data_IF_842525978455
#
_entry.id   IF_842525978455
#
_cell.length_a   1.000
_cell.length_b   1.000
_cell.length_c   1.000
_cell.angle_alpha   90.00
_cell.angle_beta   90.00
_cell.angle_gamma   90.00
#
_symmetry.space_group_name_H-M   'P 1'
#
loop_
_entity.id
_entity.type
_entity.pdbx_description
1 polymer ?
#
# COMPACT_ATOMS: atom_id res chain seq x y z
N UNK A 1 -1.90 11.98 -42.76
CA UNK A 1 -1.67 10.84 -41.95
C UNK A 1 -2.20 11.29 -40.52
N UNK A 2 -2.26 12.42 -39.59
CA UNK A 2 -2.76 12.93 -38.54
C UNK A 2 -4.33 12.48 -38.51
N UNK A 3 -5.16 12.05 -39.06
CA UNK A 3 -6.53 11.71 -39.46
C UNK A 3 -6.64 10.20 -39.34
N UNK A 4 -5.50 9.46 -39.25
CA UNK A 4 -5.30 7.78 -39.16
C UNK A 4 -4.93 7.56 -37.96
N UNK A 5 -4.24 8.52 -37.68
CA UNK A 5 -3.61 8.19 -36.53
C UNK A 5 -4.77 8.71 -34.92
N UNK A 6 -5.41 9.64 -35.49
CA UNK A 6 -6.72 9.73 -34.52
C UNK A 6 -7.45 9.15 -34.48
N UNK A 7 -8.16 8.10 -35.64
CA UNK A 7 -8.72 6.89 -35.60
C UNK A 7 -8.24 5.82 -34.86
N UNK A 8 -7.20 5.93 -35.40
CA UNK A 8 -6.36 4.29 -34.58
C UNK A 8 -6.82 4.84 -32.93
N UNK A 9 -6.41 5.62 -32.51
CA UNK A 9 -6.35 5.84 -30.91
C UNK A 9 -7.56 5.89 -30.37
N UNK A 10 -8.78 6.84 -30.83
CA UNK A 10 -10.15 5.90 -30.96
C UNK A 10 -10.30 4.71 -30.75
N UNK A 11 -10.26 4.42 -31.75
CA UNK A 11 -10.50 3.05 -31.71
C UNK A 11 -9.69 1.84 -31.08
N UNK A 12 -8.55 2.06 -30.28
CA UNK A 12 -7.80 1.33 -29.65
C UNK A 12 -8.37 1.78 -27.87
N UNK A 13 -8.64 2.98 -27.43
CA UNK A 13 -9.47 3.79 -26.46
C UNK A 13 -10.66 2.75 -25.78
N UNK A 14 -11.72 3.00 -27.06
CA UNK A 14 -12.73 1.54 -27.81
C UNK A 14 -12.76 0.47 -26.88
N UNK A 15 -11.20 -0.14 -27.68
CA UNK A 15 -11.24 -1.68 -27.49
C UNK A 15 -10.49 -1.86 -26.32
N UNK A 16 -10.09 -1.12 -25.20
CA UNK A 16 -9.86 -1.65 -23.79
C UNK A 16 -10.57 -1.37 -23.07
N UNK A 17 -11.56 0.11 -23.04
CA UNK A 17 -12.30 0.48 -22.43
C UNK A 17 -13.28 -1.11 -21.52
N UNK A 18 -14.05 -1.84 -22.23
CA UNK A 18 -14.32 -3.19 -21.55
C UNK A 18 -14.17 -3.93 -20.68
N UNK A 19 -12.74 -3.66 -20.92
CA UNK A 19 -11.50 -4.51 -19.61
C UNK A 19 -11.09 -3.84 -18.65
N UNK A 20 -10.60 -2.32 -18.79
CA UNK A 20 -10.23 -1.72 -18.01
C UNK A 20 -11.37 -0.92 -16.87
N UNK A 21 -12.33 -0.51 -17.37
CA UNK A 21 -13.18 -0.61 -16.25
C UNK A 21 -13.81 -1.31 -15.11
N UNK A 22 -14.44 -2.57 -15.81
CA UNK A 22 -14.46 -3.95 -14.45
C UNK A 22 -13.47 -3.87 -13.45
N UNK A 23 -12.27 -4.12 -13.99
CA UNK A 23 -10.38 -3.92 -13.45
C UNK A 23 -10.58 -3.36 -12.24
N UNK A 24 -11.07 -1.75 -12.91
CA UNK A 24 -10.68 -0.44 -11.73
C UNK A 24 -12.06 -0.93 -10.56
N UNK A 25 -13.14 -1.20 -11.13
CA UNK A 25 -14.26 -1.01 -10.41
C UNK A 25 -13.98 -2.14 -9.12
N UNK A 26 -13.42 -3.04 -9.60
CA UNK A 26 -13.11 -4.48 -8.40
C UNK A 26 -11.99 -3.88 -7.84
N UNK A 27 -11.03 -2.88 -7.98
CA UNK A 27 -10.07 -2.74 -7.04
C UNK A 27 -11.11 -1.37 -5.97
N UNK A 28 -11.99 -0.70 -6.52
CA UNK A 28 -12.42 0.24 -6.29
C UNK A 28 -13.57 -0.25 -4.75
N UNK A 29 -14.30 -1.69 -5.12
CA UNK A 29 -15.15 -2.60 -4.67
C UNK A 29 -14.16 -3.20 -3.38
N UNK A 30 -12.95 -3.82 -3.37
CA UNK A 30 -12.43 -4.43 -2.49
C UNK A 30 -11.47 -3.60 -2.02
N UNK A 31 -11.16 -2.22 -2.29
CA UNK A 31 -10.24 -1.35 -1.78
C UNK A 31 -11.23 -0.70 -0.79
N UNK A 32 -12.24 -0.45 -1.27
CA UNK A 32 -12.99 0.25 0.27
C UNK A 32 -13.63 -0.57 0.73
N UNK A 33 -14.46 -1.82 0.62
CA UNK A 33 -15.10 -2.47 1.50
C UNK A 33 -14.07 -3.12 2.27
N UNK A 34 -12.82 -3.75 1.82
CA UNK A 34 -12.13 -4.07 2.46
C UNK A 34 -11.03 -3.51 3.93
N UNK A 35 -10.95 -1.93 3.54
CA UNK A 35 -10.43 -1.28 4.23
C UNK A 35 -11.05 -0.92 5.42
N UNK A 36 -12.56 -0.28 4.70
CA UNK A 36 -14.09 0.11 5.66
C UNK A 36 -14.10 -1.20 6.98
N UNK A 37 -14.14 -2.58 6.72
CA UNK A 37 -14.32 -3.16 7.47
C UNK A 37 -12.88 -3.53 8.24
N UNK A 38 -11.79 -3.28 7.79
CA UNK A 38 -10.31 -3.18 8.67
C UNK A 38 -10.66 -2.33 9.89
N UNK A 39 -11.26 -0.82 9.34
CA UNK A 39 -11.42 0.01 10.39
C UNK A 39 -12.33 0.03 11.31
N UNK A 40 -13.99 -0.83 10.69
CA UNK A 40 -14.89 -0.92 11.55
C UNK A 40 -14.12 -1.81 12.89
N UNK A 41 -13.55 -3.29 12.24
CA UNK A 41 -12.81 -4.03 13.72
C UNK A 41 -12.35 -3.63 14.60
N UNK A 42 -11.21 -2.76 13.83
CA UNK A 42 -10.40 -2.00 14.84
C UNK A 42 -11.16 -1.10 16.09
N UNK A 43 -11.52 -0.38 15.54
CA UNK A 43 -13.23 0.82 16.21
C UNK A 43 -13.99 -0.07 17.30
N UNK A 44 -14.38 -0.82 17.08
CA UNK A 44 -15.70 -1.73 17.80
C UNK A 44 -14.19 -2.64 18.56
N UNK A 45 -13.36 -3.39 18.34
CA UNK A 45 -12.62 -4.11 19.47
C UNK A 45 -11.74 -3.37 20.16
N UNK A 46 -12.00 -3.11 21.59
CA UNK A 46 -11.12 -2.38 22.48
C UNK A 46 -9.63 -2.93 22.86
N UNK A 47 -9.55 -4.89 22.67
CA UNK A 47 -8.86 -5.26 22.59
C UNK A 47 -7.43 -4.89 21.82
N UNK A 48 -7.58 -4.24 20.47
CA UNK A 48 -7.01 -3.71 19.49
C UNK A 48 -6.73 -2.56 19.44
N UNK A 49 -7.16 -1.53 20.52
CA UNK A 49 -6.61 -0.48 20.65
C UNK A 49 -5.23 -0.24 21.16
N UNK A 50 -4.32 -0.46 20.42
CA UNK A 50 -2.88 0.05 20.46
C UNK A 50 -2.31 0.99 19.02
N UNK A 51 -1.30 1.28 19.37
CA UNK A 51 -0.47 2.04 18.56
C UNK A 51 -0.39 1.58 17.08
N UNK A 52 0.09 0.19 17.05
CA UNK A 52 -0.22 -0.22 15.53
C UNK A 52 -0.99 -0.18 14.83
N UNK A 53 -2.22 -0.92 15.95
CA UNK A 53 -3.34 -1.22 15.23
C UNK A 53 -3.61 0.50 14.75
N UNK A 54 -3.30 1.57 15.49
CA UNK A 54 -4.26 2.72 15.02
C UNK A 54 -3.41 3.46 13.74
N UNK A 55 -2.26 2.84 14.08
CA UNK A 55 -1.40 3.46 12.88
C UNK A 55 -2.35 2.85 11.51
N UNK A 56 -2.19 1.34 11.43
CA UNK A 56 -2.92 0.47 10.45
C UNK A 56 -4.07 1.23 10.15
N UNK A 57 -5.16 1.75 11.18
CA UNK A 57 -6.28 2.09 10.92
C UNK A 57 -6.46 3.47 9.92
N UNK A 58 -5.23 3.92 10.12
CA UNK A 58 -4.69 5.29 9.14
C UNK A 58 -4.09 5.22 7.78
N UNK A 59 -3.43 3.86 7.78
CA UNK A 59 -3.22 3.31 6.41
C UNK A 59 -4.47 2.93 5.52
N UNK A 60 -5.41 2.36 6.10
CA UNK A 60 -6.56 1.62 5.78
C UNK A 60 -7.45 3.18 5.26
N UNK A 61 -7.44 3.84 6.53
CA UNK A 61 -8.44 5.34 5.89
C UNK A 61 -7.80 5.78 4.64
N UNK A 62 -6.63 6.14 4.38
CA UNK A 62 -5.77 6.70 3.67
C UNK A 62 -6.26 5.77 2.09
N UNK A 63 -5.82 4.47 2.30
CA UNK A 63 -6.26 3.29 1.40
C UNK A 63 -7.11 3.62 0.64
N UNK A 64 -8.29 3.28 1.29
CA UNK A 64 -9.69 3.93 1.27
C UNK A 64 -10.51 5.31 0.76
N UNK A 65 -9.83 6.28 0.99
CA UNK A 65 -9.75 7.75 0.40
C UNK A 65 -9.36 7.43 -1.02
N UNK A 66 -8.02 6.82 -1.14
CA UNK A 66 -7.78 6.72 -2.54
C UNK A 66 -8.34 5.98 -3.43
N UNK A 67 -9.28 4.81 -3.12
CA UNK A 67 -10.00 3.65 -3.97
C UNK A 67 -11.20 4.76 -4.68
N UNK A 68 -11.58 5.44 -3.32
CA UNK A 68 -12.75 6.04 -3.64
C UNK A 68 -12.64 7.27 -4.53
N UNK A 69 -11.40 8.08 -4.18
CA UNK A 69 -11.37 9.15 -5.13
C UNK A 69 -10.19 9.40 -6.25
N UNK A 70 -9.50 8.41 -5.66
CA UNK A 70 -8.29 8.60 -7.07
C UNK A 70 -8.75 7.77 -8.10
N UNK A 71 -9.03 6.29 -7.94
CA UNK A 71 -9.40 5.60 -8.84
C UNK A 71 -10.75 6.09 -10.28
N UNK A 72 -12.07 6.63 -9.81
CA UNK A 72 -12.96 7.25 -10.44
C UNK A 72 -12.64 8.58 -11.45
N UNK A 73 -11.65 9.35 -10.50
CA UNK A 73 -11.12 10.66 -11.26
C UNK A 73 -10.11 10.18 -12.05
N UNK A 74 -9.05 9.32 -11.93
CA UNK A 74 -8.15 8.53 -13.19
C UNK A 74 -9.16 8.60 -14.20
N UNK A 75 -9.98 7.61 -13.83
CA UNK A 75 -10.66 6.94 -14.92
C UNK A 75 -11.59 8.22 -15.78
N UNK A 76 -12.58 8.91 -15.15
CA UNK A 76 -12.55 10.16 -15.75
C UNK A 76 -11.88 11.03 -16.51
N UNK A 77 -10.73 11.46 -16.13
CA UNK A 77 -10.19 12.49 -17.27
C UNK A 77 -9.21 11.10 -18.17
N UNK A 78 -8.88 9.75 -17.76
CA UNK A 78 -8.62 9.32 -18.92
C UNK A 78 -9.69 9.06 -20.58
N UNK A 79 -10.85 8.51 -20.21
CA UNK A 79 -12.24 8.79 -20.84
C UNK A 79 -12.61 9.83 -21.40
N UNK A 80 -12.62 10.70 -20.78
CA UNK A 80 -13.61 12.28 -20.91
C UNK A 80 -12.74 12.98 -20.57
N UNK A 81 -11.99 13.65 -21.79
CA UNK A 81 -11.04 14.55 -21.55
C UNK A 81 -11.69 16.04 -22.19
N UNK A 82 -12.51 15.87 -21.88
CA UNK A 82 -13.56 17.42 -21.99
C UNK A 82 -15.03 17.05 -20.81
N UNK A 83 -15.06 18.56 -20.82
CA UNK A 83 -16.84 18.02 -19.79
C UNK A 83 -16.56 17.65 -17.99
N UNK A 84 -16.06 17.21 -18.34
CA UNK A 84 -16.09 16.66 -16.64
C UNK A 84 -16.03 16.99 -15.34
N UNK A 85 -15.80 18.22 -15.26
CA UNK A 85 -15.46 19.21 -14.16
C UNK A 85 -15.42 20.93 -14.53
N UNK A 86 -15.81 21.13 -14.74
CA UNK A 86 -16.24 22.95 -15.58
C UNK A 86 -15.73 23.65 -14.50
N UNK A 87 -15.51 23.48 -12.91
CA UNK A 87 -14.90 24.22 -12.15
C UNK A 87 -12.99 23.76 -11.93
N UNK A 88 -12.86 25.72 -11.66
CA UNK A 88 -11.33 25.94 -11.90
C UNK A 88 -10.84 24.68 -10.66
N UNK A 89 -11.46 24.58 -9.58
CA UNK A 89 -11.00 23.93 -8.36
C UNK A 89 -10.95 22.60 -8.56
N UNK A 90 -12.24 21.79 -9.13
CA UNK A 90 -11.92 20.60 -9.63
C UNK A 90 -10.84 19.79 -10.19
N UNK A 91 -10.23 20.78 -11.37
CA UNK A 91 -9.30 20.17 -12.37
C UNK A 91 -7.90 20.34 -11.29
N UNK A 92 -7.46 20.98 -10.09
CA UNK A 92 -6.71 21.53 -9.45
C UNK A 92 -5.92 20.81 -8.19
N UNK A 93 -7.10 20.80 -7.57
CA UNK A 93 -7.23 20.23 -6.25
C UNK A 93 -7.38 18.63 -6.29
N UNK A 94 -7.93 17.82 -7.00
CA UNK A 94 -8.12 16.72 -6.70
C UNK A 94 -6.46 15.96 -7.02
N UNK A 95 -6.10 16.04 -8.26
CA UNK A 95 -4.73 15.21 -8.48
C UNK A 95 -3.64 15.45 -7.23
N UNK A 96 -3.50 16.50 -6.73
CA UNK A 96 -2.43 17.00 -5.08
C UNK A 96 -3.15 16.15 -5.02
N UNK A 97 -4.56 16.15 -4.02
CA UNK A 97 -4.76 15.43 -3.21
C UNK A 97 -4.94 13.79 -3.26
N UNK A 98 -4.83 13.54 -4.59
CA UNK A 98 -4.26 11.94 -5.07
C UNK A 98 -3.24 11.37 -4.80
N UNK A 99 -2.30 12.39 -4.97
CA UNK A 99 -0.67 12.43 -4.89
C UNK A 99 -0.42 12.45 -3.19
N UNK A 100 -1.14 13.23 -2.46
CA UNK A 100 -1.03 13.14 -1.09
C UNK A 100 -1.13 11.89 -0.42
N UNK A 101 -2.59 10.89 -0.76
CA UNK A 101 -3.01 10.07 0.17
C UNK A 101 -2.00 8.75 0.14
N UNK A 102 -1.32 8.97 -1.12
CA UNK A 102 -0.10 8.08 -1.72
C UNK A 102 1.20 8.27 -1.06
N UNK A 103 1.45 8.99 -0.14
CA UNK A 103 2.67 9.93 0.40
C UNK A 103 2.18 9.40 1.92
N UNK A 104 1.04 10.11 2.38
CA UNK A 104 0.41 9.63 3.64
C UNK A 104 0.86 7.71 4.16
N UNK A 105 0.73 7.00 3.22
CA UNK A 105 0.10 5.82 2.85
C UNK A 105 1.39 5.07 3.48
N UNK A 106 2.49 5.64 2.45
CA UNK A 106 4.27 5.20 2.51
C UNK A 106 4.93 5.34 3.92
N UNK A 107 4.92 6.90 4.32
CA UNK A 107 5.16 7.39 5.74
C UNK A 107 4.28 6.50 6.83
N UNK A 108 3.16 6.02 7.01
CA UNK A 108 2.57 5.60 7.57
C UNK A 108 3.24 4.14 7.72
N UNK A 109 3.25 3.48 6.35
CA UNK A 109 3.68 2.35 6.64
C UNK A 109 5.06 2.11 7.42
N UNK A 110 6.20 3.13 6.63
CA UNK A 110 7.77 3.45 7.86
C UNK A 110 7.67 3.35 8.62
N UNK A 111 6.32 4.09 9.57
CA UNK A 111 6.06 4.40 11.05
C UNK A 111 5.95 2.98 11.65
N UNK A 112 5.03 2.71 10.84
CA UNK A 112 4.25 1.24 11.67
C UNK A 112 6.46 0.29 11.37
N UNK A 113 6.79 0.14 10.41
CA UNK A 113 7.56 -0.38 10.21
C UNK A 113 9.15 -0.14 11.47
N UNK A 114 9.19 0.87 12.09
CA UNK A 114 10.17 1.89 13.13
C UNK A 114 9.14 1.37 14.25
N UNK A 115 7.91 1.45 14.39
CA UNK A 115 7.80 1.25 15.72
C UNK A 115 7.97 -0.45 15.94
N UNK A 116 7.72 -1.47 15.23
CA UNK A 116 7.67 -2.65 15.28
C UNK A 116 9.06 -3.02 15.30
N UNK A 117 10.09 -2.01 14.11
CA UNK A 117 11.88 -1.93 15.42
C UNK A 117 11.71 -2.47 16.28
N UNK A 118 11.52 -1.13 17.15
CA UNK A 118 11.51 -0.10 18.40
C UNK A 118 10.94 -1.60 19.15
N UNK A 119 10.05 -2.13 19.35
CA UNK A 119 9.33 -2.80 20.29
C UNK A 119 9.88 -4.00 19.88
N UNK A 120 10.65 -4.81 19.27
CA UNK A 120 11.17 -6.06 18.91
C UNK A 120 13.16 -5.72 19.14
N UNK A 121 13.33 -4.88 19.19
CA UNK A 121 14.68 -4.78 19.22
C UNK A 121 15.26 -3.64 20.98
N UNK A 122 14.82 -2.92 21.43
CA UNK A 122 14.74 -2.15 22.69
C UNK A 122 13.25 -2.19 23.39
N UNK A 123 13.47 -3.66 23.67
CA UNK A 123 12.47 -3.84 24.80
C UNK A 123 11.25 -3.18 25.97
N UNK A 124 13.08 -2.47 26.31
CA UNK A 124 13.03 -1.78 27.73
C UNK A 124 13.29 0.23 27.98
N UNK A 125 13.15 0.30 26.12
CA UNK A 125 12.66 1.22 25.87
C UNK A 125 11.22 2.11 25.72
N UNK A 126 10.94 3.64 26.13
CA UNK A 126 9.46 4.16 26.31
C UNK A 126 9.04 3.95 24.74
N UNK A 127 8.00 3.60 24.99
CA UNK A 127 6.89 2.57 23.73
C UNK A 127 6.45 3.99 23.28
N UNK A 128 5.78 3.99 22.13
CA UNK A 128 5.16 5.23 21.28
C UNK A 128 3.87 5.21 21.65
N UNK A 129 3.27 6.09 22.18
CA UNK A 129 2.09 6.22 22.90
C UNK A 129 0.99 6.83 21.51
N UNK A 130 -0.56 6.60 21.59
CA UNK A 130 -1.42 6.68 20.61
C UNK A 130 -0.87 8.70 20.68
N UNK A 131 -1.46 9.15 21.79
CA UNK A 131 -1.13 11.09 21.61
C UNK A 131 0.18 10.98 20.61
N UNK A 132 1.14 10.77 20.48
CA UNK A 132 2.44 10.61 19.98
C UNK A 132 2.51 10.20 18.31
N UNK A 133 1.93 9.29 17.92
CA UNK A 133 1.27 8.37 16.93
C UNK A 133 0.51 9.59 16.27
N UNK A 134 -0.93 10.00 17.11
CA UNK A 134 -1.62 11.24 16.58
C UNK A 134 -0.74 12.93 15.90
N UNK A 135 -0.07 12.93 16.93
CA UNK A 135 1.00 14.21 16.19
C UNK A 135 2.01 13.70 15.15
N UNK A 136 2.49 12.56 15.11
CA UNK A 136 2.79 11.80 14.15
C UNK A 136 2.38 11.93 12.63
N UNK A 137 1.30 11.42 12.69
CA UNK A 137 -0.51 11.24 11.64
C UNK A 137 -0.05 12.52 11.14
N UNK A 138 -0.61 13.31 11.80
CA UNK A 138 -0.66 14.94 11.52
C UNK A 138 0.15 15.90 10.70
N UNK A 139 1.59 15.50 11.29
CA UNK A 139 2.34 15.92 10.41
C UNK A 139 2.81 14.77 9.56
N UNK A 140 2.68 13.56 8.93
CA UNK A 140 2.33 13.06 8.08
C UNK A 140 1.94 13.09 6.96
N UNK A 141 0.07 13.55 7.16
CA UNK A 141 -0.63 14.41 6.55
C UNK A 141 0.19 15.82 5.92
N UNK A 142 0.16 16.94 6.57
CA UNK A 142 0.77 17.76 6.24
C UNK A 142 1.84 17.69 5.04
N UNK A 143 3.01 17.01 5.70
CA UNK A 143 3.91 16.58 4.71
C UNK A 143 3.52 16.04 3.58
N UNK A 144 2.37 14.98 3.38
CA UNK A 144 2.40 14.65 1.82
C UNK A 144 1.66 15.75 1.50
N UNK A 145 0.50 16.57 1.81
CA UNK A 145 0.01 18.16 1.27
C UNK A 145 1.38 18.44 0.80
N UNK A 146 2.32 18.77 1.19
CA UNK A 146 2.69 19.68 0.81
C UNK A 146 4.35 19.31 -0.17
N UNK A 147 4.34 17.88 -0.11
CA UNK A 147 5.05 17.50 -1.27
C UNK A 147 4.22 17.55 -2.80
N UNK A 148 3.00 16.86 -2.63
CA UNK A 148 1.99 16.54 -3.50
C UNK A 148 1.51 17.77 -4.24
N UNK A 149 1.67 18.59 -3.76
CA UNK A 149 1.54 20.78 -3.97
C UNK A 149 3.07 21.44 -4.69
N UNK A 150 3.58 20.64 -5.55
CA UNK A 150 4.56 21.78 -5.83
C UNK A 150 4.79 23.23 -6.16
N UNK A 151 3.86 23.78 -5.80
CA UNK A 151 3.19 25.26 -5.80
C UNK A 151 3.67 25.76 -4.60
N UNK A 152 3.65 25.30 -3.29
CA UNK A 152 3.32 25.59 -2.43
C UNK A 152 1.62 25.73 -2.11
N UNK A 153 0.97 26.09 -0.59
CA UNK A 153 -0.33 26.73 -0.29
C UNK A 153 -1.31 27.37 -1.63
N UNK A 154 -0.51 28.30 -2.39
CA UNK A 154 -0.96 29.28 -3.67
C UNK A 154 -1.35 28.64 -4.43
N UNK A 155 -3.30 28.30 -4.37
CA UNK A 155 -3.79 28.32 -6.01
C UNK A 155 -3.79 29.30 -6.99
N UNK A 156 -2.48 28.99 -7.65
CA UNK A 156 -2.61 29.61 -9.48
C UNK A 156 -2.48 29.19 -10.54
N UNK A 157 -3.68 28.33 -10.73
CA UNK A 157 -3.40 28.05 -12.37
C UNK A 157 -2.33 27.30 -13.07
N UNK A 158 -2.78 25.86 -13.31
CA UNK A 158 -2.75 25.08 -14.47
C UNK A 158 -1.02 24.81 -15.06
N UNK A 159 -0.45 23.84 -15.12
CA UNK A 159 0.75 23.20 -16.39
C UNK A 159 1.81 24.16 -16.77
N UNK A 160 1.82 24.94 -16.57
CA UNK A 160 2.87 26.13 -17.08
C UNK A 160 4.15 26.22 -16.72
N UNK A 161 4.07 26.02 -15.63
CA UNK A 161 5.86 26.30 -15.09
C UNK A 161 6.77 25.32 -15.12
N UNK A 162 6.08 23.83 -15.85
CA UNK A 162 6.95 22.81 -15.87
C UNK A 162 7.58 23.38 -17.28
N UNK A 163 7.41 24.04 -18.43
CA UNK A 163 7.36 23.81 -19.73
C UNK A 163 8.77 24.52 -19.97
N UNK A 164 9.24 25.22 -18.99
CA UNK A 164 10.70 25.59 -19.47
C UNK A 164 11.71 25.42 -18.46
N UNK A 165 11.89 24.63 -17.78
CA UNK A 165 13.00 24.15 -16.98
C UNK A 165 12.78 22.68 -16.57
N UNK A 166 13.90 22.06 -17.49
CA UNK A 166 13.97 20.22 -17.60
C UNK A 166 14.95 20.23 -16.35
N UNK A 167 15.27 20.69 -16.47
CA UNK A 167 16.39 20.24 -15.03
C UNK A 167 15.01 20.12 -13.49
N UNK A 168 14.85 21.35 -13.69
CA UNK A 168 13.99 21.23 -12.07
C UNK A 168 12.99 20.10 -11.99
N UNK A 169 12.44 19.82 -13.29
CA UNK A 169 11.18 18.70 -13.17
C UNK A 169 12.20 17.18 -13.10
N UNK A 170 12.95 17.24 -13.46
CA UNK A 170 13.71 15.85 -13.45
C UNK A 170 14.20 15.72 -12.13
N UNK A 171 14.88 17.13 -11.12
CA UNK A 171 15.25 17.24 -10.20
C UNK A 171 13.76 16.58 -9.00
N UNK A 172 12.77 17.41 -9.12
CA UNK A 172 11.36 17.36 -8.29
C UNK A 172 11.51 16.08 -8.40
N UNK A 173 11.02 15.11 -9.64
CA UNK A 173 11.03 13.55 -9.93
C UNK A 173 11.93 12.95 -9.10
N UNK A 174 12.99 13.02 -9.61
CA UNK A 174 14.13 12.58 -8.75
C UNK A 174 14.07 12.47 -7.30
N UNK A 175 13.90 13.77 -6.92
CA UNK A 175 13.61 13.85 -5.33
C UNK A 175 12.40 13.19 -4.38
N UNK A 176 11.07 13.51 -5.47
CA UNK A 176 10.12 12.50 -4.89
C UNK A 176 10.73 10.95 -5.08
N UNK A 177 11.36 10.77 -6.30
CA UNK A 177 11.43 9.14 -6.19
C UNK A 177 12.21 8.49 -5.05
N UNK A 178 13.10 9.32 -4.28
CA UNK A 178 14.26 8.83 -3.43
C UNK A 178 13.08 9.27 -2.38
N UNK A 179 12.72 10.27 -1.58
CA UNK A 179 12.15 10.37 -0.63
C UNK A 179 10.72 9.63 -0.24
N UNK A 180 9.70 8.99 -1.29
CA UNK A 180 8.58 8.50 -0.88
C UNK A 180 8.87 7.32 -1.46
N UNK A 181 9.72 6.20 -2.38
CA UNK A 181 10.02 5.14 -2.57
C UNK A 181 11.24 4.54 -1.91
N UNK A 182 12.41 4.73 -2.34
CA UNK A 182 13.72 4.87 -2.19
C UNK A 182 14.22 4.54 -0.53
N UNK A 183 14.11 5.39 0.01
CA UNK A 183 14.35 5.87 1.56
C UNK A 183 13.50 4.86 2.30
N UNK A 184 12.24 4.89 2.22
CA UNK A 184 11.49 4.31 3.15
C UNK A 184 11.27 3.12 2.66
N UNK A 185 12.15 1.99 1.39
CA UNK A 185 11.78 0.62 1.36
C UNK A 185 13.34 0.70 2.41
N UNK A 186 14.51 1.34 2.11
CA UNK A 186 15.45 1.46 2.53
C UNK A 186 15.61 1.22 3.97
N UNK A 187 14.99 2.02 4.69
CA UNK A 187 14.18 1.86 6.24
C UNK A 187 13.90 0.96 6.59
N UNK A 188 13.09 0.26 5.81
CA UNK A 188 12.21 -0.61 6.20
C UNK A 188 13.06 -2.24 6.00
N UNK A 189 13.15 -2.16 5.18
CA UNK A 189 14.47 -3.41 4.48
C UNK A 189 15.99 -3.54 5.85
N UNK A 190 16.36 -2.38 5.96
CA UNK A 190 17.60 -2.26 6.77
C UNK A 190 17.27 -2.59 8.21
N UNK A 191 15.24 -2.08 8.63
CA UNK A 191 15.16 -2.65 10.36
C UNK A 191 14.65 -4.15 10.20
N UNK A 192 14.04 -4.49 9.16
CA UNK A 192 13.72 -6.19 8.75
C UNK A 192 14.82 -7.16 9.18
N UNK A 193 16.41 -6.55 8.45
CA UNK A 193 17.55 -7.17 8.31
C UNK A 193 17.82 -7.24 9.62
N UNK A 194 18.00 -6.17 10.37
CA UNK A 194 18.19 -6.53 11.83
C UNK A 194 17.55 -6.85 12.90
N UNK A 195 16.49 -7.13 12.04
CA UNK A 195 15.03 -7.92 13.43
C UNK A 195 15.82 -9.26 13.16
N UNK A 196 15.96 -9.54 11.68
CA UNK A 196 16.05 -10.69 11.64
C UNK A 196 17.59 -11.43 12.17
N UNK A 197 18.31 -11.37 11.93
CA UNK A 197 19.59 -11.16 12.89
C UNK A 197 19.72 -11.45 14.47
N UNK A 198 18.87 -10.36 14.86
CA UNK A 198 18.49 -10.13 16.58
C UNK A 198 17.54 -11.59 16.95
N UNK A 199 16.35 -11.89 16.27
CA UNK A 199 16.08 -12.99 16.35
C UNK A 199 16.89 -14.32 15.84
N UNK A 200 17.49 -14.84 15.16
CA UNK A 200 18.49 -15.36 15.49
C UNK A 200 19.88 -15.93 16.47
N UNK A 201 19.95 -14.57 16.56
CA UNK A 201 20.89 -14.36 18.15
C UNK A 201 20.34 -14.16 19.46
N UNK A 202 18.99 -14.21 19.65
CA UNK A 202 18.65 -14.19 20.39
C UNK A 202 18.81 -15.73 21.36
N UNK A 203 19.36 -15.96 22.54
CA UNK A 203 19.50 -16.77 23.66
C UNK A 203 17.99 -15.86 24.83
N UNK A 204 16.92 -16.32 25.05
CA UNK A 204 15.99 -16.22 26.02
C UNK A 204 16.37 -16.07 27.78
N UNK A 205 16.83 -15.19 28.37
CA UNK A 205 17.16 -15.45 29.94
C UNK A 205 15.92 -15.37 30.45
N UNK A 206 15.38 -16.18 31.49
CA UNK A 206 14.33 -16.08 32.30
C UNK A 206 14.01 -17.99 32.71
N UNK A 207 13.33 -18.27 33.66
CA UNK A 207 12.52 -18.99 33.59
C UNK A 207 11.01 -19.35 33.50
N UNK A 208 11.42 -19.31 31.75
CA UNK A 208 9.56 -19.10 31.19
C UNK A 208 8.92 -20.33 30.84
N UNK A 209 8.19 -21.14 30.70
CA UNK A 209 8.55 -22.16 30.34
C UNK A 209 8.53 -22.07 28.82
N UNK A 210 9.08 -22.87 27.67
CA UNK A 210 9.65 -23.08 27.02
C UNK A 210 8.71 -23.07 25.67
N UNK A 211 7.36 -23.59 26.04
CA UNK A 211 5.88 -23.39 25.11
C UNK A 211 6.01 -22.17 25.12
N UNK A 212 5.67 -21.27 26.18
CA UNK A 212 5.14 -19.62 26.52
C UNK A 212 6.10 -19.08 25.67
N UNK A 213 7.55 -19.14 25.69
CA UNK A 213 8.73 -18.64 24.95
C UNK A 213 8.62 -18.71 23.81
N UNK A 214 8.27 -19.59 23.32
CA UNK A 214 8.41 -20.52 21.52
C UNK A 214 6.50 -19.54 21.09
N UNK A 215 5.91 -19.61 21.72
CA UNK A 215 4.75 -19.20 21.24
C UNK A 215 4.99 -17.68 20.58
N UNK A 216 5.02 -16.74 21.84
CA UNK A 216 5.55 -15.47 21.71
C UNK A 216 6.63 -15.43 20.64
N UNK A 217 7.56 -16.02 20.60
CA UNK A 217 8.30 -15.87 19.40
C UNK A 217 7.68 -16.26 17.57
N UNK A 218 7.21 -17.14 17.93
CA UNK A 218 5.68 -17.61 16.67
C UNK A 218 5.12 -16.32 16.16
N UNK A 219 4.54 -15.64 16.91
CA UNK A 219 3.24 -14.66 17.27
C UNK A 219 4.19 -13.68 16.49
N UNK A 220 5.79 -13.35 16.71
CA UNK A 220 6.45 -12.16 16.42
C UNK A 220 6.75 -12.45 14.94
N UNK A 221 7.18 -13.47 14.77
CA UNK A 221 7.95 -13.84 13.46
C UNK A 221 6.02 -13.77 12.37
N UNK A 222 5.22 -14.18 12.74
CA UNK A 222 4.23 -14.03 11.66
C UNK A 222 3.99 -12.28 11.57
N UNK A 223 3.62 -11.43 13.00
CA UNK A 223 3.68 -10.50 12.62
C UNK A 223 4.70 -9.22 11.98
N UNK A 224 5.91 -9.91 11.92
CA UNK A 224 7.00 -9.58 11.14
C UNK A 224 6.73 -9.83 9.63
N UNK A 225 6.70 -11.18 9.44
CA UNK A 225 6.28 -11.68 8.01
C UNK A 225 5.13 -10.76 7.55
N UNK A 226 3.95 -10.40 8.14
CA UNK A 226 3.36 -9.66 7.86
C UNK A 226 3.63 -8.11 6.87
N UNK A 227 4.03 -8.00 8.04
CA UNK A 227 4.88 -6.54 7.03
C UNK A 227 5.79 -6.13 6.30
N UNK A 228 6.68 -7.61 6.55
CA UNK A 228 7.47 -7.52 5.15
C UNK A 228 6.26 -7.88 4.09
N UNK A 229 5.82 -8.44 3.93
CA UNK A 229 4.56 -8.94 2.53
C UNK A 229 4.02 -7.49 2.59
N UNK A 230 3.37 -6.88 3.26
CA UNK A 230 2.92 -5.75 3.47
C UNK A 230 3.64 -4.40 2.32
N UNK A 231 4.85 -4.53 2.87
CA UNK A 231 5.76 -3.38 2.15
C UNK A 231 6.23 -3.95 0.76
N UNK A 232 6.35 -5.33 0.56
CA UNK A 232 7.11 -5.99 -0.39
C UNK A 232 5.82 -5.56 -1.43
N UNK A 233 4.66 -6.38 -0.81
CA UNK A 233 3.42 -6.00 -2.34
C UNK A 233 3.10 -4.32 -2.41
N UNK A 234 3.38 -3.30 -1.99
CA UNK A 234 3.53 -1.82 -1.97
C UNK A 234 4.52 -1.97 -2.98
N UNK A 235 6.03 -2.07 -2.30
CA UNK A 235 7.35 -1.84 -3.27
C UNK A 235 7.46 -2.34 -4.88
N UNK A 236 6.27 -3.57 -4.89
CA UNK A 236 6.24 -4.06 -6.20
C UNK A 236 5.06 -3.55 -7.00
N UNK A 237 4.12 -3.29 -6.38
CA UNK A 237 2.75 -2.49 -7.04
C UNK A 237 3.32 -1.19 -7.91
N UNK A 238 3.75 -0.35 -7.03
CA UNK A 238 4.22 1.01 -7.23
C UNK A 238 5.82 0.69 -8.00
N UNK A 239 6.53 -0.03 -8.18
CA UNK A 239 7.66 0.41 -8.95
C UNK A 239 7.45 0.52 -10.85
N UNK A 240 6.30 -0.38 -11.28
CA UNK A 240 6.35 0.10 -12.58
C UNK A 240 5.63 1.65 -13.16
N UNK A 241 4.56 2.43 -12.00
CA UNK A 241 4.12 3.38 -12.36
C UNK A 241 5.64 4.39 -11.69
N UNK A 242 6.40 4.12 -10.99
CA UNK A 242 7.81 5.21 -10.86
C UNK A 242 8.90 5.23 -12.01
N UNK A 243 8.67 3.80 -12.58
CA UNK A 243 9.60 3.93 -13.85
C UNK A 243 8.87 4.59 -14.89
N UNK A 244 7.77 4.15 -15.31
CA UNK A 244 6.76 5.12 -16.40
C UNK A 244 7.04 6.67 -16.16
N UNK A 245 6.39 7.16 -14.70
CA UNK A 245 6.70 8.53 -14.63
C UNK A 245 8.45 8.70 -14.84
N UNK A 246 9.52 7.83 -14.64
CA UNK A 246 10.53 8.47 -14.62
C UNK A 246 10.84 8.39 -16.17
N UNK A 247 10.54 7.83 -17.02
CA UNK A 247 10.87 7.97 -18.53
C UNK A 247 9.99 8.68 -18.94
N UNK A 248 8.71 8.80 -18.99
CA UNK A 248 7.66 10.61 -19.17
C UNK A 248 8.91 11.49 -18.83
N UNK A 249 9.43 11.85 -17.79
CA UNK A 249 9.82 12.88 -17.42
C UNK A 249 11.41 13.01 -17.91
N UNK A 250 12.18 11.97 -18.05
CA UNK A 250 12.85 12.30 -19.27
C UNK A 250 13.08 12.40 -20.55
N UNK A 251 12.42 11.34 -21.15
CA UNK A 251 11.91 11.77 -22.50
C UNK A 251 10.50 10.68 -23.04
N UNK A 252 9.25 11.68 -23.36
CA UNK A 252 8.22 11.67 -24.03
C UNK A 252 7.99 11.00 -25.26
N UNK A 253 9.03 10.91 -25.93
CA UNK A 253 9.17 10.32 -27.39
C UNK A 253 9.96 9.01 -27.16
N UNK A 254 10.53 8.27 -25.90
CA UNK A 254 10.57 7.00 -25.84
C UNK A 254 9.38 6.06 -25.77
N UNK A 255 8.04 6.49 -25.48
CA UNK A 255 6.62 5.64 -25.57
C UNK A 255 6.11 6.29 -26.28
N UNK A 256 5.74 5.05 -27.57
CA UNK A 256 4.97 5.34 -28.68
C UNK A 256 3.13 5.86 -27.88
N UNK A 257 3.04 6.97 -28.85
CA UNK A 257 1.98 7.91 -27.84
C UNK A 257 0.80 7.32 -28.34
N UNK A 258 0.47 6.16 -29.23
CA UNK A 258 -0.61 5.17 -29.25
C UNK A 258 -0.69 4.58 -27.79
N UNK A 259 0.35 3.92 -27.44
CA UNK A 259 0.11 3.30 -25.98
C UNK A 259 0.22 3.87 -24.84
N UNK A 260 0.28 5.44 -24.79
CA UNK A 260 1.09 6.26 -23.81
C UNK A 260 -0.22 5.50 -22.58
N UNK A 261 -1.29 5.85 -22.86
CA UNK A 261 -2.58 6.38 -21.71
C UNK A 261 -2.48 5.12 -21.12
N UNK A 262 -2.60 3.92 -22.17
CA UNK A 262 -2.69 2.51 -22.08
C UNK A 262 -1.76 2.20 -21.01
N UNK A 263 -0.69 2.38 -21.22
CA UNK A 263 0.00 1.35 -20.33
C UNK A 263 0.53 2.09 -18.63
N UNK A 264 -0.25 3.71 -18.85
CA UNK A 264 -0.20 4.29 -17.48
C UNK A 264 -0.91 4.25 -17.05
N UNK A 265 -2.64 3.52 -17.27
CA UNK A 265 -3.26 2.94 -16.72
C UNK A 265 -3.13 1.48 -16.46
N UNK A 266 -2.22 1.08 -17.27
CA UNK A 266 -2.05 -0.68 -16.54
C UNK A 266 -1.03 -0.41 -15.30
N UNK A 267 0.19 0.51 -15.04
CA UNK A 267 1.16 0.90 -14.33
C UNK A 267 -0.14 1.31 -12.98
N UNK A 268 -0.70 2.28 -13.54
CA UNK A 268 -1.89 3.06 -12.53
C UNK A 268 -2.35 1.82 -11.82
N UNK A 269 -2.85 1.06 -12.35
CA UNK A 269 -3.79 -0.03 -11.80
C UNK A 269 -3.15 -1.07 -10.86
N UNK A 270 -1.92 -1.70 -11.30
CA UNK A 270 -0.77 -2.19 -10.29
C UNK A 270 -0.70 -1.38 -9.13
N UNK A 271 -0.27 -0.45 -9.41
CA UNK A 271 -0.34 0.61 -8.12
C UNK A 271 -1.67 0.41 -6.91
N UNK A 272 -2.94 0.63 -7.70
CA UNK A 272 -3.93 0.46 -6.74
C UNK A 272 -4.09 -0.83 -6.27
N UNK A 273 -3.56 -1.71 -6.76
CA UNK A 273 -3.78 -3.27 -6.03
C UNK A 273 -3.25 -2.71 -5.12
N UNK A 274 -2.42 -2.24 -4.52
CA UNK A 274 -1.30 -2.16 -3.29
C UNK A 274 -2.48 -1.96 -2.17
N UNK A 275 -3.52 -1.41 -2.50
CA UNK A 275 -4.43 -0.19 -1.30
C UNK A 275 -5.60 -1.93 -0.75
N UNK A 276 -5.67 -2.89 -2.12
CA UNK A 276 -6.42 -3.39 -2.03
C UNK A 276 -5.61 -4.97 -1.10
N UNK A 277 -4.40 -5.54 -1.38
CA UNK A 277 -3.66 -5.80 -1.36
C UNK A 277 -3.40 -6.36 0.99
N UNK A 278 -3.01 -4.54 0.89
CA UNK A 278 -2.96 -4.49 2.78
C UNK A 278 -4.24 -4.97 3.35
N UNK A 279 -5.56 -4.89 3.06
CA UNK A 279 -6.81 -5.27 3.81
C UNK A 279 -6.92 -7.16 3.41
N UNK A 280 -6.39 -7.30 2.84
CA UNK A 280 -6.26 -8.86 2.38
C UNK A 280 -5.04 -9.17 3.64
N UNK A 281 -4.04 -8.43 3.56
CA UNK A 281 -2.89 -9.40 4.26
C UNK A 281 -3.43 -9.39 5.63
N UNK A 282 -4.10 -7.68 6.59
CA UNK A 282 -4.37 -8.03 7.38
C UNK A 282 -5.57 -8.94 7.64
N UNK A 283 -6.32 -9.30 7.14
CA UNK A 283 -7.87 -10.37 7.05
C UNK A 283 -6.64 -11.66 7.18
N UNK A 284 -5.48 -12.19 6.45
CA UNK A 284 -5.54 -13.66 6.18
C UNK A 284 -4.53 -13.93 7.78
N UNK A 285 -3.64 -12.66 7.98
CA UNK A 285 -2.28 -12.71 8.34
C UNK A 285 -2.28 -12.57 10.11
N UNK A 286 -3.18 -11.37 10.04
CA UNK A 286 -3.33 -10.90 11.92
C UNK A 286 -4.42 -11.70 12.34
N UNK A 287 -3.96 -12.67 13.13
CA UNK A 287 -5.05 -13.72 13.85
C UNK A 287 -5.96 -12.99 14.92
N UNK A 288 -5.89 -12.02 15.70
CA UNK A 288 -6.54 -11.10 16.68
C UNK A 288 -7.69 -10.58 15.53
N UNK A 289 -7.53 -10.06 14.30
CA UNK A 289 -8.47 -9.44 13.38
C UNK A 289 -9.51 -10.25 12.43
N UNK A 290 -8.34 -11.42 12.29
CA UNK A 290 -9.62 -13.13 11.72
C UNK A 290 -10.12 -13.49 12.82
N UNK A 291 -10.04 -13.50 13.94
CA UNK A 291 -10.57 -14.02 15.41
C UNK A 291 -11.94 -12.96 15.94
N UNK A 292 -11.49 -11.56 15.28
CA UNK A 292 -13.13 -10.85 15.41
C UNK A 292 -13.90 -10.63 14.40
N UNK A 293 -13.50 -10.97 13.47
CA UNK A 293 -14.02 -11.23 11.83
C UNK A 293 -14.97 -12.39 12.06
N UNK A 294 -14.39 -13.76 12.64
CA UNK A 294 -15.21 -14.61 12.97
C UNK A 294 -16.79 -14.49 13.90
N UNK A 295 -16.01 -13.48 14.62
CA UNK A 295 -17.88 -13.06 15.54
C UNK A 295 -18.72 -11.95 15.16
N UNK A 296 -18.48 -11.41 13.52
CA UNK A 296 -19.16 -10.79 13.22
C UNK A 296 -20.04 -11.57 11.72
N UNK A 297 -21.08 -11.14 11.15
CA UNK A 297 -21.37 -12.00 10.23
C UNK A 297 -21.12 -11.83 9.13
N UNK A 298 -19.76 -10.95 8.64
CA UNK A 298 -19.05 -10.99 7.75
C UNK A 298 -18.30 -12.27 7.22
N UNK A 299 -18.24 -13.09 7.96
CA UNK A 299 -17.07 -14.48 7.51
C UNK A 299 -17.10 -15.00 6.11
N UNK A 300 -18.47 -14.90 5.78
CA UNK A 300 -19.10 -15.36 4.95
C UNK A 300 -18.62 -14.92 3.40
N UNK A 301 -18.36 -13.43 3.20
CA UNK A 301 -18.47 -13.11 2.32
C UNK A 301 -16.58 -12.74 2.16
N UNK A 302 -16.09 -13.26 3.33
CA UNK A 302 -14.29 -13.16 3.29
C UNK A 302 -13.83 -14.31 2.62
N UNK A 303 -14.25 -15.30 3.39
CA UNK A 303 -14.00 -16.58 3.24
C UNK A 303 -14.08 -16.81 1.31
N UNK A 304 -14.90 -16.28 0.91
CA UNK A 304 -14.96 -15.85 -0.55
C UNK A 304 -14.23 -15.09 -1.47
N UNK A 305 -13.74 -14.04 -0.56
CA UNK A 305 -12.20 -13.18 -0.87
C UNK A 305 -11.15 -13.57 -1.11
N UNK A 306 -11.17 -14.66 0.09
CA UNK A 306 -9.83 -14.91 0.57
C UNK A 306 -9.96 -16.77 -0.49
N UNK A 307 -10.45 -17.32 -1.01
CA UNK A 307 -10.86 -18.56 -1.50
C UNK A 307 -10.18 -18.32 -2.67
N UNK A 308 -11.10 -17.25 -3.41
CA UNK A 308 -10.71 -16.79 -4.38
C UNK A 308 -9.42 -15.80 -5.03
N UNK A 309 -8.66 -15.72 -3.98
CA UNK A 309 -7.22 -15.05 -4.08
C UNK A 309 -5.90 -16.18 -3.52
N UNK A 310 -6.65 -17.10 -2.67
CA UNK A 310 -5.49 -17.47 -2.00
C UNK A 310 -5.11 -18.77 -2.33
N UNK A 311 -5.27 -19.31 -3.71
CA UNK A 311 -5.20 -20.38 -3.96
C UNK A 311 -4.04 -21.09 -4.24
N UNK A 312 -2.83 -19.66 -4.71
CA UNK A 312 -1.73 -20.02 -4.96
C UNK A 312 -0.61 -20.07 -3.35
N UNK A 313 -1.15 -19.19 -2.28
CA UNK A 313 -0.57 -19.05 -1.24
C UNK A 313 -0.82 -20.41 -0.40
N UNK A 314 -1.82 -20.86 -0.15
CA UNK A 314 -2.53 -21.80 0.99
C UNK A 314 -1.90 -23.21 0.41
N UNK A 315 -1.23 -23.41 -0.90
CA UNK A 315 -0.49 -25.04 -1.23
C UNK A 315 1.00 -24.79 -0.25
N UNK A 316 1.31 -23.45 0.38
CA UNK A 316 2.80 -23.22 0.77
C UNK A 316 2.63 -23.81 2.29
N UNK A 317 1.84 -23.06 2.73
CA UNK A 317 1.50 -22.87 4.43
C UNK A 317 0.80 -24.59 5.09
N UNK A 318 0.35 -25.01 4.11
CA UNK A 318 -0.50 -26.49 4.36
C UNK A 318 1.05 -27.27 4.43
N UNK A 319 1.75 -27.12 2.87
CA UNK A 319 2.71 -28.24 3.36
C UNK A 319 4.00 -28.09 3.86
N UNK A 320 4.22 -26.95 4.78
CA UNK A 320 5.13 -26.56 5.80
C UNK A 320 4.83 -27.45 7.40
N UNK A 321 3.08 -27.39 6.93
CA UNK A 321 2.45 -27.42 8.66
C UNK A 321 2.43 -29.61 8.70
N UNK A 322 1.86 -29.69 7.38
CA UNK A 322 2.40 -31.45 6.67
C UNK A 322 4.11 -31.89 7.60
N UNK A 323 4.62 -31.34 6.47
CA UNK A 323 5.87 -31.56 6.31
C UNK A 323 6.74 -31.01 8.14
N UNK A 324 5.99 -30.34 8.83
CA UNK A 324 6.74 -30.29 10.65
C UNK A 324 5.92 -31.12 11.63
N UNK A 325 5.26 -32.14 11.18
CA UNK A 325 4.68 -33.10 11.91
C UNK A 325 5.56 -34.59 11.27
N UNK A 326 6.03 -34.59 10.64
CA UNK A 326 6.77 -35.60 9.85
C UNK A 326 8.59 -35.31 10.56
N UNK A 327 8.42 -35.86 12.34
CA UNK A 327 9.63 -36.23 12.98
C UNK A 327 9.72 -38.06 12.76
N UNK A 328 10.75 -38.68 12.96
CA UNK A 328 10.57 -39.85 12.91
C UNK A 328 10.03 -40.54 14.06
N UNK A 329 9.09 -41.91 13.68
CA UNK A 329 8.78 -42.85 14.45
C UNK A 329 10.30 -43.18 15.01
N UNK A 330 10.60 -43.63 15.86
CA UNK A 330 11.98 -44.33 16.86
C UNK A 330 11.75 -45.72 16.59
N UNK A 331 12.56 -46.58 15.63
CA UNK A 331 13.04 -47.90 15.50
C UNK A 331 13.59 -47.99 16.64
N UNK A 332 13.23 -48.59 18.44
CA UNK A 332 13.90 -49.15 18.97
C UNK A 332 12.70 -50.66 18.94
N UNK A 333 13.20 -51.87 18.66
CA UNK A 333 13.43 -53.12 19.36
C UNK A 333 14.38 -53.98 18.37
#
# INVERSE_FOLDING_TARGET
>A
LDLTVNTGWTLMELSFKPLIIPCYSLVVFIGVIGNYLLIYVICKTKKMHNVTNFLVGNLAFSDMLMCATCVPLTLAYAFEPGDGCTGASCATCFPDATLSLWFVSVFTLTVIAVDRYCAMVYPFRRRLTIPICAYILAAIWLLSCTLASPRGWTFSICEEFWFHMKRDRLAYAYSTLIITYVLPLAVISLSYLRISVKLKNRVVPGNVTQGQAEWDRARRRKTFRLLVLVVAAFGVCWLPLHIFNMIKDIDISLIDKQYFNFIQLLCHWFAMMSACTNAFLYAWLHDSFRGELKKYEFHSFLEELILTCGTLAMRSDLQRETDGLALPSGGVC
#
